data_IF_964155327787
#
_entry.id   IF_964155327787
#
_cell.length_a   1.000
_cell.length_b   1.000
_cell.length_c   1.000
_cell.angle_alpha   90.00
_cell.angle_beta   90.00
_cell.angle_gamma   90.00
#
_symmetry.space_group_name_H-M   'P 1'
#
loop_
_entity.id
_entity.type
_entity.pdbx_description
1 polymer ?
#
# COMPACT_ATOMS: atom_id res chain seq x y z
N UNK A 1 -34.99 -1.24 31.69
CA UNK A 1 -35.50 0.37 30.83
C UNK A 1 -34.56 -0.22 29.38
N UNK A 2 -33.18 -0.36 30.21
CA UNK A 2 -31.74 -0.73 29.46
C UNK A 2 -32.04 -2.01 28.67
N UNK A 3 -32.92 -3.10 29.06
CA UNK A 3 -33.03 -4.55 28.14
C UNK A 3 -33.63 -4.09 26.65
N UNK A 4 -34.63 -3.46 26.94
CA UNK A 4 -35.18 -3.12 25.72
C UNK A 4 -34.35 -2.17 24.94
N UNK A 5 -33.88 -1.15 25.18
CA UNK A 5 -32.77 -0.14 24.79
C UNK A 5 -31.35 -1.02 23.94
N UNK A 6 -31.05 -2.03 24.48
CA UNK A 6 -30.01 -2.87 23.72
C UNK A 6 -30.39 -3.79 23.11
N UNK A 7 -31.97 -4.36 22.91
CA UNK A 7 -32.55 -5.43 22.10
C UNK A 7 -32.65 -4.25 20.86
N UNK A 8 -33.24 -2.95 21.03
CA UNK A 8 -33.29 -2.16 20.18
C UNK A 8 -31.91 -1.80 19.08
N UNK A 9 -31.00 -1.11 19.81
CA UNK A 9 -29.50 -1.15 19.31
C UNK A 9 -28.93 -1.87 18.32
N UNK A 10 -29.25 -3.71 18.99
CA UNK A 10 -28.77 -4.53 18.17
C UNK A 10 -29.56 -5.31 17.25
N UNK A 11 -30.76 -5.09 16.85
CA UNK A 11 -31.35 -5.12 15.39
C UNK A 11 -31.18 -3.67 14.50
N UNK A 12 -30.50 -2.28 14.95
CA UNK A 12 -30.38 -1.24 14.59
C UNK A 12 -28.93 -1.46 13.95
N UNK A 13 -27.99 -1.68 14.42
CA UNK A 13 -26.75 -2.62 14.34
C UNK A 13 -26.77 -3.19 13.48
N UNK A 14 -27.28 -4.39 13.39
CA UNK A 14 -27.66 -5.85 12.25
C UNK A 14 -28.27 -5.22 11.18
N UNK A 15 -29.23 -4.22 11.31
CA UNK A 15 -29.97 -3.90 9.78
C UNK A 15 -28.87 -2.84 9.11
N UNK A 16 -28.26 -1.87 9.79
CA UNK A 16 -27.06 -0.96 9.01
C UNK A 16 -25.91 -1.99 8.32
N UNK A 17 -25.39 -3.15 9.09
CA UNK A 17 -24.71 -3.70 8.65
C UNK A 17 -24.96 -4.91 7.00
N UNK A 18 -26.11 -4.95 7.05
CA UNK A 18 -27.33 -5.55 5.92
C UNK A 18 -27.14 -4.33 4.75
N UNK A 19 -27.80 -3.23 5.27
CA UNK A 19 -27.13 -2.86 4.24
C UNK A 19 -26.32 -2.25 3.53
N UNK A 20 -25.72 -2.43 4.19
CA UNK A 20 -23.63 -1.91 3.38
C UNK A 20 -23.39 -2.97 2.22
N UNK A 21 -23.74 -4.51 2.39
CA UNK A 21 -23.45 -5.63 1.53
C UNK A 21 -24.35 -5.61 0.28
N UNK A 22 -23.97 -5.59 -0.50
CA UNK A 22 -24.90 -5.43 -2.28
C UNK A 22 -25.50 -6.70 -1.90
N UNK A 23 -26.93 -6.52 -2.43
CA UNK A 23 -27.97 -7.20 -2.64
C UNK A 23 -27.85 -9.40 -3.13
N UNK A 24 -26.80 -9.23 -3.98
CA UNK A 24 -26.13 -10.23 -4.30
C UNK A 24 -25.99 -11.43 -3.10
N UNK A 25 -25.20 -10.45 -1.89
CA UNK A 25 -24.25 -11.17 -0.98
C UNK A 25 -25.17 -10.91 0.05
N UNK A 26 -26.27 -10.21 0.51
CA UNK A 26 -27.31 -10.30 2.11
C UNK A 26 -28.08 -11.35 1.99
N UNK A 27 -28.37 -12.63 0.96
CA UNK A 27 -28.97 -13.50 1.30
C UNK A 27 -28.24 -14.40 1.89
N UNK A 28 -26.78 -14.99 1.59
CA UNK A 28 -25.96 -15.31 2.49
C UNK A 28 -25.48 -15.24 3.99
N UNK A 29 -25.93 -13.65 4.06
CA UNK A 29 -25.75 -13.64 5.57
C UNK A 29 -26.50 -13.11 6.69
N UNK A 30 -27.95 -13.10 6.18
CA UNK A 30 -29.38 -12.76 7.00
C UNK A 30 -29.73 -14.20 7.99
N UNK A 31 -28.77 -15.10 7.41
CA UNK A 31 -28.80 -16.32 9.19
C UNK A 31 -27.91 -15.89 10.13
N UNK A 32 -27.12 -15.10 10.17
CA UNK A 32 -26.56 -14.39 11.66
C UNK A 32 -27.56 -14.01 12.29
N UNK A 33 -27.45 -14.09 13.69
CA UNK A 33 -29.03 -13.67 14.52
C UNK A 33 -28.70 -12.22 15.30
N UNK A 34 -27.02 -12.12 15.34
CA UNK A 34 -26.66 -11.03 15.82
C UNK A 34 -25.82 -10.06 14.81
N UNK A 35 -25.58 -8.93 15.69
CA UNK A 35 -24.75 -7.99 14.41
C UNK A 35 -23.01 -8.22 14.92
N UNK A 36 -22.96 -8.69 15.96
CA UNK A 36 -21.23 -9.06 16.07
C UNK A 36 -21.40 -10.90 15.33
N UNK A 37 -21.77 -11.38 15.06
CA UNK A 37 -22.08 -12.59 14.20
C UNK A 37 -22.20 -12.38 13.09
N UNK A 38 -22.73 -12.05 12.69
CA UNK A 38 -22.84 -10.91 10.92
C UNK A 38 -21.52 -10.22 10.97
N UNK A 39 -20.78 -9.49 11.92
CA UNK A 39 -19.86 -8.51 11.05
C UNK A 39 -18.45 -9.84 11.17
N UNK A 40 -18.82 -10.85 12.37
CA UNK A 40 -17.52 -11.62 11.59
C UNK A 40 -17.61 -12.74 11.43
N UNK A 41 -18.66 -12.75 10.45
CA UNK A 41 -19.40 -13.32 8.84
C UNK A 41 -18.44 -12.55 7.69
N UNK A 42 -19.08 -11.40 7.93
CA UNK A 42 -18.97 -10.42 6.63
C UNK A 42 -17.10 -10.15 6.86
N UNK A 43 -16.43 -10.26 7.98
CA UNK A 43 -15.03 -9.88 7.72
C UNK A 43 -13.70 -11.49 7.42
N UNK A 44 -15.29 -12.42 8.04
CA UNK A 44 -14.08 -13.60 7.16
C UNK A 44 -14.46 -14.30 6.16
N UNK A 45 -15.71 -13.60 5.12
CA UNK A 45 -15.70 -13.65 3.55
C UNK A 45 -15.42 -12.74 2.63
N UNK A 46 -14.82 -11.37 3.60
CA UNK A 46 -14.69 -9.96 2.38
C UNK A 46 -13.15 -9.64 2.93
N UNK A 47 -12.79 -9.78 4.08
CA UNK A 47 -11.58 -9.50 4.70
C UNK A 47 -10.65 -10.27 4.15
N UNK A 48 -10.67 -11.52 3.83
CA UNK A 48 -9.57 -12.36 3.53
C UNK A 48 -9.09 -13.10 5.23
N UNK A 49 -9.03 -14.46 4.64
CA UNK A 49 -8.44 -15.06 5.99
C UNK A 49 -7.61 -14.60 6.60
N UNK A 50 -7.07 -15.16 7.73
CA UNK A 50 -5.32 -14.80 8.24
C UNK A 50 -4.19 -15.21 7.08
N UNK A 51 -4.56 -16.39 6.82
CA UNK A 51 -3.35 -17.11 5.94
C UNK A 51 -3.55 -16.14 4.31
N UNK A 52 -4.90 -15.89 3.59
CA UNK A 52 -4.66 -14.87 2.25
C UNK A 52 -3.86 -13.96 3.02
N UNK A 53 -3.80 -12.45 4.05
CA UNK A 53 -3.61 -11.76 4.51
C UNK A 53 -1.92 -12.14 5.11
N UNK A 54 -1.64 -13.15 4.87
CA UNK A 54 -0.15 -13.35 5.59
C UNK A 54 0.88 -13.74 4.21
N UNK A 55 -0.31 -14.45 3.47
CA UNK A 55 0.12 -14.31 1.73
C UNK A 55 0.66 -13.44 1.33
N UNK A 56 -0.31 -12.40 0.90
CA UNK A 56 -0.31 -11.65 0.37
C UNK A 56 0.47 -10.32 1.21
N UNK A 57 0.87 -10.23 2.45
CA UNK A 57 2.07 -9.61 3.08
C UNK A 57 3.64 -9.64 2.24
N UNK A 58 3.43 -11.11 2.47
CA UNK A 58 4.76 -11.72 1.92
C UNK A 58 5.51 -11.44 0.45
N UNK A 59 4.04 -11.58 -0.19
CA UNK A 59 3.99 -10.88 -1.84
C UNK A 59 4.61 -9.58 -1.94
N UNK A 60 4.19 -9.21 -1.19
CA UNK A 60 4.34 -7.66 -1.15
C UNK A 60 5.70 -7.23 -0.86
N UNK A 61 6.05 -7.69 0.13
CA UNK A 61 7.46 -7.45 0.53
C UNK A 61 8.61 -8.61 -0.25
N UNK A 62 8.14 -9.21 -0.94
CA UNK A 62 8.93 -10.01 -2.30
C UNK A 62 9.33 -9.25 -3.35
N UNK A 63 7.77 -8.49 -3.94
CA UNK A 63 8.04 -7.50 -4.75
C UNK A 63 8.55 -6.24 -4.55
N UNK A 64 8.89 -5.61 -3.13
CA UNK A 64 9.51 -4.64 -2.50
C UNK A 64 11.06 -5.00 -2.62
N UNK A 65 11.51 -5.93 -2.54
CA UNK A 65 12.66 -6.77 -2.60
C UNK A 65 13.34 -6.93 -4.43
N UNK A 66 12.59 -7.42 -4.84
CA UNK A 66 12.82 -7.50 -6.28
C UNK A 66 12.50 -6.08 -7.11
N UNK A 67 11.70 -4.95 -6.48
CA UNK A 67 11.70 -3.91 -7.29
C UNK A 67 12.56 -2.89 -8.07
N UNK A 68 12.69 -3.04 -9.21
CA UNK A 68 13.64 -2.40 -10.24
C UNK A 68 12.95 -1.90 -11.28
N UNK A 69 13.62 -0.78 -11.69
CA UNK A 69 12.88 0.05 -12.90
C UNK A 69 13.74 -0.53 -14.32
N UNK A 70 13.26 -0.72 -15.40
CA UNK A 70 13.41 -0.95 -16.56
C UNK A 70 13.89 0.31 -17.11
N UNK A 71 14.70 -0.20 -18.34
CA UNK A 71 15.65 0.81 -19.18
C UNK A 71 14.56 1.85 -19.94
N UNK A 72 13.39 1.39 -20.02
CA UNK A 72 12.38 2.32 -21.05
C UNK A 72 11.76 2.65 -20.13
N UNK A 73 11.90 2.67 -19.14
CA UNK A 73 10.70 3.63 -18.18
C UNK A 73 11.56 4.56 -17.43
N UNK A 74 10.34 6.03 -17.60
CA UNK A 74 11.04 6.88 -17.08
C UNK A 74 10.95 7.14 -15.34
N UNK A 75 11.69 8.16 -14.76
CA UNK A 75 12.18 8.59 -13.54
C UNK A 75 10.26 9.08 -12.42
N UNK A 76 9.13 9.28 -13.51
CA UNK A 76 8.11 9.17 -12.88
C UNK A 76 7.02 7.97 -13.11
N UNK A 77 7.38 6.95 -13.76
CA UNK A 77 6.91 5.96 -13.54
C UNK A 77 7.53 5.08 -13.17
N UNK A 78 8.77 4.92 -12.56
CA UNK A 78 9.15 4.14 -11.78
C UNK A 78 8.90 4.70 -10.30
N UNK A 79 8.60 6.04 -10.03
CA UNK A 79 8.52 6.47 -8.89
C UNK A 79 7.08 6.33 -8.32
N UNK A 80 5.83 6.94 -9.15
CA UNK A 80 4.68 6.32 -9.35
C UNK A 80 4.45 4.37 -8.80
N UNK A 81 5.12 3.94 -9.54
CA UNK A 81 4.98 2.41 -8.76
C UNK A 81 5.59 2.23 -7.95
N UNK A 82 6.44 2.55 -7.42
CA UNK A 82 7.57 2.12 -6.07
C UNK A 82 6.16 2.79 -4.62
N UNK A 83 5.85 4.03 -4.97
CA UNK A 83 4.80 5.05 -4.38
C UNK A 83 3.49 4.10 -3.83
N UNK A 84 2.93 3.11 -5.18
CA UNK A 84 2.07 2.78 -4.95
C UNK A 84 2.30 1.01 -4.36
N UNK A 85 3.29 0.78 -4.38
CA UNK A 85 3.90 -0.16 -3.89
C UNK A 85 4.07 -0.46 -1.95
N UNK A 86 4.65 1.09 -2.01
CA UNK A 86 4.81 1.77 -0.40
C UNK A 86 3.24 1.66 0.42
N UNK A 87 2.61 2.02 -0.58
CA UNK A 87 1.15 2.68 -0.02
C UNK A 87 0.36 1.23 0.58
N UNK A 88 0.52 0.35 -0.86
CA UNK A 88 0.19 -1.11 -0.55
C UNK A 88 0.76 -1.97 0.96
N UNK A 89 1.92 -1.79 1.28
CA UNK A 89 2.65 -2.24 2.39
C UNK A 89 2.09 -1.74 3.09
N UNK A 90 1.99 -0.58 3.70
CA UNK A 90 1.27 0.22 4.92
C UNK A 90 0.03 -0.37 4.98
N UNK A 91 -1.11 -0.40 3.89
CA UNK A 91 -2.43 -0.73 4.08
C UNK A 91 -2.37 -1.91 4.70
N UNK A 92 -1.61 -3.14 4.48
CA UNK A 92 -1.03 -4.56 4.88
C UNK A 92 -0.60 -4.41 6.16
N UNK A 93 -0.24 -3.29 6.82
CA UNK A 93 0.64 -3.04 8.49
C UNK A 93 1.83 -3.87 7.95
N UNK A 94 2.65 -3.20 6.78
CA UNK A 94 4.13 -3.32 6.33
C UNK A 94 4.51 -1.78 6.72
N UNK A 95 5.38 -1.56 7.76
CA UNK A 95 5.95 0.03 7.75
C UNK A 95 7.55 -0.27 7.45
N UNK A 96 7.79 0.70 6.29
CA UNK A 96 9.16 0.61 6.05
C UNK A 96 9.71 1.91 6.54
N UNK A 97 11.10 1.98 6.62
CA UNK A 97 11.69 3.42 6.90
C UNK A 97 11.63 4.13 5.86
N UNK A 98 11.91 5.75 6.11
CA UNK A 98 12.05 6.16 5.02
C UNK A 98 12.92 6.01 4.16
N UNK A 99 14.49 6.23 5.09
CA UNK A 99 15.64 5.71 4.28
C UNK A 99 15.47 4.20 3.70
N UNK A 100 14.85 3.36 3.80
CA UNK A 100 14.73 1.78 3.13
C UNK A 100 14.23 1.98 1.60
N UNK A 101 12.96 3.25 1.79
CA UNK A 101 12.08 3.28 0.44
C UNK A 101 13.08 4.27 -0.30
N UNK A 102 13.86 5.38 0.05
CA UNK A 102 14.97 6.01 -1.00
C UNK A 102 16.45 5.26 -1.05
N UNK A 103 16.61 4.25 -0.53
CA UNK A 103 17.65 3.72 -1.14
C UNK A 103 16.93 2.73 -2.08
N UNK A 104 15.96 2.51 -1.90
CA UNK A 104 15.40 1.45 -3.14
C UNK A 104 14.67 1.71 -4.52
N UNK A 105 14.44 3.10 -4.31
CA UNK A 105 13.96 4.40 -5.21
C UNK A 105 15.37 4.49 -5.99
N UNK A 106 16.65 5.00 -5.20
CA UNK A 106 17.76 5.33 -5.91
C UNK A 106 18.59 3.65 -6.37
N UNK A 107 18.08 2.67 -5.84
CA UNK A 107 18.79 1.18 -6.61
C UNK A 107 17.97 0.91 -8.17
N UNK A 108 16.86 1.42 -7.93
CA UNK A 108 15.85 0.78 -9.10
C UNK A 108 16.21 2.09 -10.43
N UNK A 109 16.57 3.38 -10.27
CA UNK A 109 16.57 3.95 -11.30
C UNK A 109 17.61 3.48 -12.23
N UNK A 110 17.01 3.47 -13.98
CA UNK A 110 18.21 3.22 -14.35
C UNK A 110 19.88 3.78 -14.90
N UNK A 111 20.36 2.82 -15.23
CA UNK A 111 22.00 2.89 -15.62
C UNK A 111 22.18 4.44 -15.86
N UNK A 112 21.60 5.24 -16.37
CA UNK A 112 21.28 6.58 -16.79
C UNK A 112 21.93 7.15 -15.64
N UNK A 113 20.83 6.98 -14.30
CA UNK A 113 21.11 7.86 -13.28
C UNK A 113 22.61 7.68 -12.18
N UNK A 114 23.20 6.82 -12.83
CA UNK A 114 24.25 6.14 -11.65
C UNK A 114 24.88 7.31 -10.85
N UNK A 115 25.32 7.96 -11.97
CA UNK A 115 26.25 9.51 -11.20
C UNK A 115 25.81 9.81 -9.98
N UNK A 116 24.19 10.81 -10.03
CA UNK A 116 23.35 10.59 -9.65
C UNK A 116 22.88 9.85 -8.30
N UNK A 117 23.03 8.96 -8.37
CA UNK A 117 22.29 7.76 -7.74
C UNK A 117 23.61 7.59 -6.32
N UNK A 118 24.38 7.53 -6.72
CA UNK A 118 26.17 7.17 -6.12
C UNK A 118 26.39 8.66 -5.02
N UNK A 119 25.95 9.95 -5.75
CA UNK A 119 25.78 10.94 -4.57
C UNK A 119 25.15 11.11 -3.89
N UNK A 120 23.81 10.57 -4.18
CA UNK A 120 22.77 10.91 -3.19
C UNK A 120 22.81 9.68 -1.72
N UNK A 121 23.40 8.62 -2.50
CA UNK A 121 23.53 7.68 -1.52
C UNK A 121 24.48 7.84 -0.52
N UNK A 122 26.05 8.84 -1.19
CA UNK A 122 26.76 8.89 0.03
C UNK A 122 26.05 10.66 0.85
N UNK A 123 25.01 10.89 0.86
CA UNK A 123 24.56 12.16 1.89
C UNK A 123 23.69 10.88 2.74
N UNK A 124 24.09 11.78 4.00
CA UNK A 124 23.80 11.49 5.43
C UNK A 124 22.00 11.80 5.71
N UNK A 125 21.10 12.37 5.27
CA UNK A 125 20.05 12.94 5.34
C UNK A 125 19.00 11.88 4.68
N UNK A 126 19.03 10.83 4.43
CA UNK A 126 18.49 10.09 2.77
C UNK A 126 17.04 9.71 4.27
N UNK A 127 16.94 9.52 5.81
CA UNK A 127 16.21 9.22 6.45
C UNK A 127 15.39 10.34 6.67
N UNK A 128 16.01 11.38 6.72
CA UNK A 128 15.07 12.82 7.10
C UNK A 128 14.10 13.42 5.91
N UNK A 129 14.59 12.56 4.18
CA UNK A 129 14.11 13.06 2.99
C UNK A 129 12.51 12.45 2.98
N UNK A 130 11.83 12.65 2.39
CA UNK A 130 10.57 12.07 1.87
C UNK A 130 10.98 11.90 0.44
N UNK A 131 10.09 10.44 0.09
CA UNK A 131 10.40 10.34 -1.29
C UNK A 131 9.75 10.99 -2.64
N UNK A 132 9.29 12.14 -2.25
CA UNK A 132 8.62 13.21 -2.77
C UNK A 132 9.56 14.47 -2.77
N UNK A 133 10.45 14.99 -2.11
CA UNK A 133 11.59 15.29 -1.76
C UNK A 133 13.06 15.07 -3.08
N UNK A 134 12.91 13.58 -2.30
CA UNK A 134 14.02 13.33 -3.56
C UNK A 134 13.81 12.95 -5.22
N UNK A 135 12.40 12.40 -5.34
CA UNK A 135 12.09 12.68 -6.24
C UNK A 135 12.24 13.93 -6.91
N UNK A 136 12.00 15.28 -6.45
CA UNK A 136 11.69 16.26 -7.24
C UNK A 136 13.49 16.86 -7.38
N UNK A 137 14.01 16.75 -6.44
CA UNK A 137 15.66 16.82 -6.31
C UNK A 137 16.51 16.31 -7.83
N UNK A 138 15.53 15.02 -7.80
CA UNK A 138 16.48 14.23 -9.26
C UNK A 138 15.80 14.50 -10.36
N UNK A 139 14.03 15.21 -10.01
CA UNK A 139 13.53 15.76 -11.56
C UNK A 139 14.36 16.48 -12.04
N UNK A 140 15.29 17.60 -11.34
CA UNK A 140 16.00 18.82 -11.98
C UNK A 140 16.63 18.39 -13.31
N UNK A 141 17.61 17.23 -13.03
CA UNK A 141 18.69 16.50 -13.50
C UNK A 141 18.61 15.33 -14.94
N UNK A 142 16.73 15.65 -14.83
CA UNK A 142 15.74 14.54 -15.96
C UNK A 142 16.43 14.96 -17.27
N UNK A 143 16.72 16.35 -17.75
CA UNK A 143 17.29 16.86 -19.17
C UNK A 143 18.50 16.52 -19.34
N UNK A 144 19.49 16.72 -18.25
CA UNK A 144 21.14 16.22 -18.58
C UNK A 144 20.93 14.92 -18.70
N UNK A 145 20.24 13.90 -18.18
CA UNK A 145 20.25 12.67 -18.19
C UNK A 145 19.96 12.46 -19.20
N UNK A 146 18.69 12.42 -19.89
CA UNK A 146 18.26 12.13 -21.35
C UNK A 146 19.33 12.50 -22.40
N UNK A 147 19.77 13.60 -22.53
CA UNK A 147 21.09 14.35 -23.41
C UNK A 147 22.34 13.21 -23.22
N UNK A 148 22.77 12.62 -22.21
CA UNK A 148 23.62 11.64 -21.80
C UNK A 148 23.35 10.33 -22.42
N UNK A 149 22.17 10.02 -22.87
CA UNK A 149 21.60 8.85 -22.88
C UNK A 149 21.18 8.46 -24.23
N UNK A 150 21.18 9.69 -24.85
CA UNK A 150 21.67 9.80 -26.63
C UNK A 150 22.77 9.45 -27.47
#
# INVERSE_FOLDING_TARGET
VEQKLARKNELKARGTLLMALPDKHQLKFNSHKDAKSLMAAIEKHFGGNTETKKVQKTLLKQQFENFSGSTSESLDQIYDRLQKLVSQLEIHGVSLSQEDVNLKFLRSLPSEWKTHTLIWRNKTDLEDKSLDDLFNSLKIYESEVKHSSS
#
